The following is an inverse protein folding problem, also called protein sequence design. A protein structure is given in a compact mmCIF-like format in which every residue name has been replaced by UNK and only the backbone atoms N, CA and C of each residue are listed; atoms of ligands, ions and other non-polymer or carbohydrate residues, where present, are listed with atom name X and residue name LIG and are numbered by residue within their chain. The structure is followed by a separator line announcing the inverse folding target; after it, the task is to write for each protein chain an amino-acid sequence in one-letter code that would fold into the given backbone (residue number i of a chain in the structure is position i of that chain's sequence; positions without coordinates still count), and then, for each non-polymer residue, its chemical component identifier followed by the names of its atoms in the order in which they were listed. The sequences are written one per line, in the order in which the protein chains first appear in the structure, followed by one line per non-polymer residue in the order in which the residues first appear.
data_IF_845178175897
#
_entry.id   IF_845178175897
#
_cell.length_a   1.000
_cell.length_b   1.000
_cell.length_c   1.000
_cell.angle_alpha   90.00
_cell.angle_beta   90.00
_cell.angle_gamma   90.00
#
_symmetry.space_group_name_H-M   'P 1'
#
loop_
_entity.id
_entity.type
_entity.pdbx_description
1 polymer ?
#
# COMPACT_ATOMS: atom_id res chain seq x y z
N UNK A 1 -16.17 -9.24 4.74
CA UNK A 1 -14.69 -9.15 4.06
C UNK A 1 -14.54 -7.87 3.73
N UNK A 2 -13.38 -7.62 4.51
CA UNK A 2 -12.65 -6.40 4.55
C UNK A 2 -12.00 -6.29 3.04
N UNK A 3 -11.77 -5.05 2.71
CA UNK A 3 -11.61 -4.83 1.08
C UNK A 3 -11.55 -3.37 0.79
N UNK A 4 -10.17 -2.51 0.42
CA UNK A 4 -10.03 -0.99 0.31
C UNK A 4 -8.57 -0.89 1.07
N UNK A 5 -8.78 0.41 1.28
CA UNK A 5 -8.03 1.00 2.77
C UNK A 5 -8.36 0.27 3.99
N UNK A 6 -7.37 -0.43 4.85
CA UNK A 6 -7.32 -1.13 5.62
C UNK A 6 -6.32 -0.36 6.69
N UNK A 7 -6.87 0.36 8.09
CA UNK A 7 -5.43 1.00 9.10
C UNK A 7 -5.95 -0.23 10.14
N UNK A 8 -4.53 -0.73 10.48
CA UNK A 8 -4.32 -1.47 11.58
C UNK A 8 -4.27 -1.00 12.91
N UNK A 9 -4.43 -1.90 14.14
CA UNK A 9 -4.75 -1.04 15.51
C UNK A 9 -3.02 -0.18 16.05
N UNK A 10 -1.95 -0.69 15.29
CA UNK A 10 -0.74 -0.02 15.50
C UNK A 10 -0.93 1.00 14.40
N UNK A 11 -1.29 1.68 13.58
CA UNK A 11 -1.46 2.79 12.85
C UNK A 11 -1.20 2.46 11.41
N UNK A 12 -0.82 1.20 10.81
CA UNK A 12 -0.10 0.40 9.95
C UNK A 12 -1.35 0.55 8.75
N UNK A 13 -1.24 1.20 7.58
CA UNK A 13 -2.06 1.20 6.57
C UNK A 13 -1.84 0.18 5.65
N UNK A 14 -2.71 -0.30 5.33
CA UNK A 14 -2.65 -1.92 4.09
C UNK A 14 -3.59 -1.30 3.19
N UNK A 15 -3.72 -1.90 2.35
CA UNK A 15 -4.54 -1.93 0.74
C UNK A 15 -5.04 -3.18 0.43
N UNK A 16 -6.52 -3.76 0.87
CA UNK A 16 -6.83 -5.18 0.52
C UNK A 16 -7.79 -4.99 -0.63
N UNK A 17 -7.21 -6.06 -1.75
CA UNK A 17 -7.72 -6.47 -2.97
C UNK A 17 -9.34 -6.21 -2.95
N UNK A 18 -9.98 -5.08 -3.45
CA UNK A 18 -11.38 -4.79 -3.81
C UNK A 18 -12.04 -5.79 -4.98
N UNK A 19 -11.20 -6.38 -5.69
CA UNK A 19 -11.37 -6.97 -6.82
C UNK A 19 -12.33 -8.43 -6.73
N UNK A 20 -13.51 -8.53 -7.08
CA UNK A 20 -13.89 -9.87 -6.90
C UNK A 20 -13.08 -10.97 -7.91
N UNK A 21 -11.99 -10.71 -8.52
CA UNK A 21 -11.15 -11.90 -9.25
C UNK A 21 -10.83 -13.10 -8.49
N UNK A 22 -11.71 -13.40 -7.49
CA UNK A 22 -11.10 -14.69 -6.50
C UNK A 22 -9.98 -14.13 -5.68
N UNK A 23 -9.47 -13.00 -5.97
CA UNK A 23 -8.02 -12.38 -5.14
C UNK A 23 -8.64 -11.03 -3.97
N UNK A 24 -9.80 -11.65 -3.79
CA UNK A 24 -10.55 -10.36 -2.83
C UNK A 24 -10.12 -10.58 -1.35
N UNK A 25 -9.89 -9.35 -1.13
CA UNK A 25 -8.74 -9.04 0.60
C UNK A 25 -7.67 -10.00 0.56
N UNK A 26 -7.10 -9.90 -0.76
CA UNK A 26 -5.64 -9.92 -0.38
C UNK A 26 -4.95 -8.74 -0.40
N UNK A 27 -3.56 -9.03 0.59
CA UNK A 27 -3.01 -7.67 0.88
C UNK A 27 -2.04 -7.14 -0.58
N UNK A 28 -2.40 -5.99 -0.75
CA UNK A 28 -1.48 -5.22 -2.13
C UNK A 28 -0.29 -5.09 -1.59
N UNK A 29 0.59 -5.45 -2.57
CA UNK A 29 2.09 -5.35 -2.10
C UNK A 29 3.08 -4.32 -3.29
N UNK A 30 3.80 -3.75 -3.45
CA UNK A 30 4.61 -3.04 -3.93
C UNK A 30 3.87 -1.49 -4.96
N UNK A 31 4.14 -1.56 -5.70
CA UNK A 31 3.53 0.26 -6.46
C UNK A 31 1.90 -0.21 -7.16
N UNK A 32 0.61 0.24 -6.43
CA UNK A 32 -0.29 0.01 -6.86
C UNK A 32 -0.94 1.28 -7.39
N UNK A 33 -1.62 1.25 -7.94
CA UNK A 33 -2.58 2.45 -8.64
C UNK A 33 -3.61 3.10 -8.06
N UNK A 34 -3.92 3.85 -7.24
CA UNK A 34 -5.45 4.19 -6.29
C UNK A 34 -5.88 5.49 -7.03
N UNK A 35 -7.02 5.48 -7.83
CA UNK A 35 -7.47 6.84 -8.10
C UNK A 35 -6.64 7.36 -8.71
N UNK A 36 -6.10 6.88 -9.67
CA UNK A 36 -4.89 7.44 -10.29
C UNK A 36 -3.96 8.21 -10.29
N UNK A 37 -3.80 7.77 -8.87
CA UNK A 37 -2.18 8.15 -7.59
C UNK A 37 -1.74 7.12 -7.62
N UNK A 38 -0.63 6.72 -7.69
CA UNK A 38 0.77 5.62 -7.14
C UNK A 38 0.61 5.52 -5.81
N UNK A 39 0.98 4.82 -4.93
CA UNK A 39 1.18 4.64 -3.76
C UNK A 39 1.79 2.96 -3.93
N UNK A 40 2.79 3.25 -3.03
CA UNK A 40 3.67 1.88 -2.69
C UNK A 40 3.77 1.43 -1.42
N UNK A 41 2.73 0.20 -1.59
CA UNK A 41 2.76 -0.70 -0.19
C UNK A 41 4.42 -1.54 -0.36
N UNK A 42 4.92 -1.62 1.28
CA UNK A 42 6.35 -2.26 1.23
C UNK A 42 6.11 -4.01 0.84
N UNK A 43 7.42 -4.40 -0.02
CA UNK A 43 7.53 -5.38 -0.40
C UNK A 43 8.21 -6.11 0.20
N UNK A 44 8.39 -5.73 1.51
CA UNK A 44 9.72 -6.19 3.13
C UNK A 44 9.03 -7.10 3.48
N UNK A 45 10.13 -8.14 3.44
CA UNK A 45 9.60 -10.00 3.77
C UNK A 45 9.63 -9.79 5.10
N UNK A 46 8.69 -9.53 5.91
CA UNK A 46 8.51 -9.82 7.14
C UNK A 46 7.17 -8.90 7.80
N UNK A 47 7.60 -8.31 8.93
CA UNK A 47 6.33 -7.94 9.40
C UNK A 47 5.82 -6.46 9.11
N UNK A 48 6.54 -6.26 7.93
CA UNK A 48 5.99 -4.86 7.17
C UNK A 48 5.50 -5.01 5.82
N UNK A 49 5.35 -6.62 5.49
CA UNK A 49 4.71 -6.64 4.62
C UNK A 49 3.64 -6.11 3.57
N UNK A 50 3.46 -5.07 2.84
CA UNK A 50 2.00 -4.74 2.40
C UNK A 50 1.93 -3.07 3.30
N UNK A 51 2.53 -3.03 4.16
CA UNK A 51 2.32 -1.79 4.46
C UNK A 51 2.32 -0.20 3.86
N UNK A 52 1.90 0.59 3.72
CA UNK A 52 1.95 1.78 3.14
C UNK A 52 3.19 2.75 3.48
N UNK A 53 4.06 2.71 2.53
CA UNK A 53 4.42 3.99 2.65
C UNK A 53 4.25 5.11 2.56
N UNK A 54 4.39 6.12 3.49
CA UNK A 54 3.91 7.44 3.90
C UNK A 54 5.03 8.28 3.95
N UNK A 55 5.55 9.83 3.49
CA UNK A 55 6.12 10.65 3.92
C UNK A 55 7.83 9.93 3.50
N UNK A 56 8.26 8.68 2.76
CA UNK A 56 9.17 8.54 2.67
C UNK A 56 9.85 8.19 1.49
N UNK A 57 11.05 7.87 1.45
CA UNK A 57 11.29 7.22 0.04
C UNK A 57 12.03 5.73 -0.24
N UNK A 58 10.60 5.44 -1.13
CA UNK A 58 10.81 4.21 -1.41
C UNK A 58 12.20 3.43 -1.63
N UNK A 59 12.47 2.18 -1.38
CA UNK A 59 14.06 1.38 -1.34
C UNK A 59 14.27 1.17 -3.15
N UNK A 60 13.11 1.60 -3.87
CA UNK A 60 13.01 1.72 -5.60
C UNK A 60 13.80 3.15 -5.90
N UNK A 61 14.16 3.99 -5.01
CA UNK A 61 14.46 5.44 -5.31
C UNK A 61 13.39 6.59 -5.29
N UNK A 62 12.06 5.76 -5.65
CA UNK A 62 11.41 7.29 -4.96
C UNK A 62 10.86 7.60 -3.88
N UNK A 63 10.18 8.88 -4.34
CA UNK A 63 9.44 9.84 -3.11
C UNK A 63 8.20 9.37 -2.98
N UNK A 64 7.65 9.37 -1.69
CA UNK A 64 6.00 9.87 -1.42
C UNK A 64 5.73 10.44 -0.72
N UNK A 65 4.74 11.04 -0.38
CA UNK A 65 4.38 12.68 0.09
C UNK A 65 3.45 11.78 1.48
N UNK A 66 2.94 12.65 2.30
CA UNK A 66 2.63 12.07 3.60
C UNK A 66 1.07 11.40 3.58
N UNK A 67 0.94 11.08 1.97
CA UNK A 67 -0.61 10.32 2.10
C UNK A 67 -0.16 9.08 1.70
N UNK A 68 1.06 8.55 1.40
CA UNK A 68 1.97 7.85 0.51
C UNK A 68 1.41 7.98 -1.23
N UNK A 69 1.17 9.25 -1.51
CA UNK A 69 1.40 9.22 -2.58
C UNK A 69 2.31 9.29 -3.57
N UNK A 70 2.67 8.64 -4.42
CA UNK A 70 4.16 8.95 -5.69
C UNK A 70 4.77 10.34 -5.92
N UNK A 71 5.04 11.03 -5.57
CA UNK A 71 5.36 12.27 -6.32
C UNK A 71 6.81 12.00 -6.80
N UNK A 72 6.42 12.98 -8.30
CA UNK A 72 7.81 13.16 -9.34
C UNK A 72 8.61 13.97 -9.30
#
# INVERSE_FOLDING_TARGET
MVTGWFTAPDGRKFYLNPSADGKQGAMCTGWNQIDGKWYYFSQEQGAGQGQLLVGTTTPDGYTVNEKGEWIE
#
